data_IF_223579736087
#
_entry.id   IF_223579736087
#
_cell.length_a   1.000
_cell.length_b   1.000
_cell.length_c   1.000
_cell.angle_alpha   90.00
_cell.angle_beta   90.00
_cell.angle_gamma   90.00
#
_symmetry.space_group_name_H-M   'P 1'
#
loop_
_entity.id
_entity.type
_entity.pdbx_description
1 polymer ?
#
# COMPACT_ATOMS: atom_id res chain seq x y z
N UNK A 1 -36.16 -4.42 17.31
CA UNK A 1 -35.32 -5.29 17.44
C UNK A 1 -34.69 -6.78 16.63
N UNK A 2 -35.07 -6.06 15.44
CA UNK A 2 -34.66 -7.53 14.20
C UNK A 2 -33.85 -7.03 13.48
N UNK A 3 -32.94 -5.66 13.47
CA UNK A 3 -31.82 -5.27 12.64
C UNK A 3 -30.44 -5.88 12.56
N UNK A 4 -30.62 -5.90 14.15
CA UNK A 4 -28.99 -6.31 14.30
C UNK A 4 -28.72 -7.80 13.69
N UNK A 5 -29.43 -8.67 13.18
CA UNK A 5 -29.70 -9.89 12.84
C UNK A 5 -29.22 -10.35 11.57
N UNK A 6 -29.70 -9.14 10.41
CA UNK A 6 -29.11 -9.04 9.34
C UNK A 6 -27.99 -8.17 8.53
N UNK A 7 -27.21 -7.68 9.77
CA UNK A 7 -25.88 -6.76 9.74
C UNK A 7 -24.84 -7.66 9.92
N UNK A 8 -25.22 -8.76 11.15
CA UNK A 8 -24.09 -9.57 11.20
C UNK A 8 -23.06 -10.13 10.36
N UNK A 9 -23.56 -10.56 9.14
CA UNK A 9 -22.52 -11.10 8.27
C UNK A 9 -21.65 -9.62 7.47
N UNK A 10 -22.24 -9.01 7.37
CA UNK A 10 -21.46 -8.11 6.80
C UNK A 10 -20.41 -6.95 7.68
N UNK A 11 -20.63 -6.60 9.30
CA UNK A 11 -20.08 -6.42 9.82
C UNK A 11 -18.47 -7.45 10.64
N UNK A 12 -19.17 -8.59 10.33
CA UNK A 12 -17.98 -9.51 10.63
C UNK A 12 -16.65 -10.02 9.40
N UNK A 13 -17.39 -9.33 7.75
CA UNK A 13 -16.35 -9.54 7.00
C UNK A 13 -15.89 -7.79 7.10
N UNK A 14 -16.30 -6.71 7.25
CA UNK A 14 -15.34 -5.65 7.52
C UNK A 14 -14.02 -5.74 9.02
N UNK A 15 -14.57 -6.68 9.49
CA UNK A 15 -13.97 -6.80 11.42
C UNK A 15 -12.76 -7.28 10.61
N UNK A 16 -13.12 -8.66 9.87
CA UNK A 16 -12.17 -9.45 9.89
C UNK A 16 -11.05 -8.56 8.63
N UNK A 17 -11.28 -7.81 7.89
CA UNK A 17 -10.86 -7.17 6.62
C UNK A 17 -9.87 -5.97 7.78
N UNK A 18 -10.32 -5.32 8.87
CA UNK A 18 -9.54 -4.72 9.83
C UNK A 18 -8.22 -5.31 10.37
N UNK A 19 -8.54 -6.72 10.51
CA UNK A 19 -7.73 -7.47 10.63
C UNK A 19 -6.25 -7.94 10.35
N UNK A 20 -6.51 -7.56 8.90
CA UNK A 20 -5.61 -7.94 7.74
C UNK A 20 -5.05 -6.78 7.40
N UNK A 21 -6.01 -5.28 7.51
CA UNK A 21 -5.58 -4.36 7.16
C UNK A 21 -4.77 -3.46 8.26
N UNK A 22 -4.51 -3.54 9.27
CA UNK A 22 -3.51 -3.35 10.56
C UNK A 22 -1.85 -3.81 10.04
N UNK A 23 -1.84 -4.83 9.92
CA UNK A 23 -0.72 -5.72 10.12
C UNK A 23 0.00 -5.33 8.56
N UNK A 24 -0.75 -5.50 7.06
CA UNK A 24 -0.74 -4.64 6.26
C UNK A 24 0.12 -3.00 5.95
N UNK A 25 -0.78 -2.51 6.81
CA UNK A 25 -0.45 -1.10 6.89
C UNK A 25 1.13 -0.47 7.77
N UNK A 26 1.36 -1.42 8.69
CA UNK A 26 2.46 -1.53 9.11
C UNK A 26 3.99 -2.25 8.68
N UNK A 27 3.70 -3.41 7.76
CA UNK A 27 4.31 -3.40 6.46
C UNK A 27 4.79 -2.10 5.53
N UNK A 28 3.55 -1.73 4.84
CA UNK A 28 4.02 -0.72 4.27
C UNK A 28 4.52 -0.09 5.23
N UNK A 29 3.86 0.78 6.03
CA UNK A 29 5.18 2.06 6.94
C UNK A 29 6.53 1.86 7.01
N UNK A 30 6.49 0.31 7.47
CA UNK A 30 8.48 -0.09 7.82
C UNK A 30 9.38 -0.11 6.08
N UNK A 31 8.36 -0.53 5.18
CA UNK A 31 8.96 -0.89 3.73
C UNK A 31 9.63 0.82 3.12
N UNK A 32 8.23 2.03 3.53
CA UNK A 32 8.37 2.90 3.26
C UNK A 32 9.59 3.92 4.28
N UNK A 33 9.66 3.27 5.04
CA UNK A 33 10.95 4.00 6.00
C UNK A 33 12.04 3.74 5.69
N UNK A 34 12.31 2.00 4.97
CA UNK A 34 13.86 2.01 4.69
C UNK A 34 14.07 2.65 3.66
N UNK A 35 12.96 2.15 2.48
CA UNK A 35 13.31 2.92 1.10
C UNK A 35 14.01 4.27 1.05
N UNK A 36 13.37 4.83 2.35
CA UNK A 36 13.58 6.79 2.44
C UNK A 36 15.23 6.54 2.84
N UNK A 37 15.24 5.50 3.67
CA UNK A 37 16.63 5.47 4.43
C UNK A 37 17.76 5.25 3.13
N UNK A 38 17.55 4.17 1.79
CA UNK A 38 18.47 3.77 1.19
C UNK A 38 18.42 5.20 0.18
N UNK A 39 16.84 5.59 0.02
CA UNK A 39 17.43 6.81 -1.21
C UNK A 39 18.24 7.98 -0.87
N UNK A 40 18.74 7.79 1.35
CA UNK A 40 19.76 9.29 1.67
C UNK A 40 21.04 8.55 1.36
N UNK A 41 21.42 6.66 0.82
CA UNK A 41 22.85 6.99 0.53
C UNK A 41 23.61 7.42 -0.83
N UNK A 42 24.49 7.82 -0.28
CA UNK A 42 25.42 8.78 -1.14
C UNK A 42 26.01 7.47 -2.06
N UNK A 43 25.32 7.92 -3.46
CA UNK A 43 26.35 7.12 -4.34
C UNK A 43 27.12 8.09 -5.10
N UNK A 44 27.42 8.60 -4.31
CA UNK A 44 28.94 9.76 -5.46
C UNK A 44 29.86 8.93 -5.45
N UNK A 45 30.63 8.91 -6.41
CA UNK A 45 32.14 8.07 -6.16
C UNK A 45 33.09 8.38 -5.76
N UNK A 46 33.72 7.69 -4.45
CA UNK A 46 35.00 7.99 -3.75
C UNK A 46 35.75 7.45 -4.44
N UNK A 47 36.88 8.70 -4.60
CA UNK A 47 38.15 8.70 -4.65
C UNK A 47 39.26 8.20 -3.45
N UNK A 48 39.66 7.17 -3.16
CA UNK A 48 40.71 7.19 -2.71
C UNK A 48 42.15 7.01 -3.06
N UNK A 49 42.96 7.83 -2.67
CA UNK A 49 44.50 7.89 -2.59
C UNK A 49 45.06 7.01 -2.02
N UNK A 50 45.71 5.70 -2.73
CA UNK A 50 46.74 4.58 -1.89
C UNK A 50 48.37 5.28 -1.95
N UNK A 51 48.68 5.41 -0.74
CA UNK A 51 50.42 6.10 -0.84
C UNK A 51 50.60 6.82 -1.25
N UNK A 52 52.25 6.64 -1.24
CA UNK A 52 52.79 8.37 -1.88
C UNK A 52 52.84 8.25 -3.27
N UNK A 53 52.66 9.73 -3.73
CA UNK A 53 53.26 10.07 -5.09
C UNK A 53 54.39 9.74 -5.23
N UNK A 54 54.59 8.65 -6.78
CA UNK A 54 56.64 8.16 -6.44
C UNK A 54 56.69 8.92 -8.08
N UNK A 55 57.77 9.86 -8.04
CA UNK A 55 58.36 10.00 -9.35
C UNK A 55 59.00 9.06 -10.05
N UNK A 56 59.01 8.94 -11.38
CA UNK A 56 59.07 7.30 -12.22
C UNK A 56 60.29 8.09 -12.60
N UNK A 57 61.26 8.90 -13.04
CA UNK A 57 62.29 9.53 -13.47
C UNK A 57 62.26 9.59 -14.92
N UNK A 58 60.72 9.46 -15.68
CA UNK A 58 60.66 10.34 -16.80
C UNK A 58 59.58 11.46 -17.12
N UNK A 59 59.82 12.11 -15.89
CA UNK A 59 58.84 13.46 -15.81
C UNK A 59 57.56 12.75 -15.41
N UNK A 60 57.22 11.83 -15.05
CA UNK A 60 55.63 11.54 -14.82
C UNK A 60 56.09 11.22 -13.67
N UNK A 61 54.53 11.54 -12.57
CA UNK A 61 54.42 10.59 -11.73
C UNK A 61 53.13 9.83 -11.43
N UNK A 62 53.44 8.62 -10.55
CA UNK A 62 52.31 7.54 -10.30
C UNK A 62 51.64 7.66 -9.00
N UNK A 63 50.48 7.53 -8.77
CA UNK A 63 49.98 7.22 -7.90
C UNK A 63 48.65 6.56 -7.62
N UNK A 64 48.79 5.13 -6.92
CA UNK A 64 47.54 4.65 -6.86
C UNK A 64 46.64 4.95 -6.39
N UNK A 65 45.40 4.77 -7.35
CA UNK A 65 43.78 5.44 -6.60
C UNK A 65 42.84 4.58 -7.23
N UNK A 66 42.39 4.20 -6.00
CA UNK A 66 40.91 3.46 -5.88
C UNK A 66 39.51 3.97 -5.97
N UNK A 67 38.78 4.07 -6.80
CA UNK A 67 37.83 4.54 -7.27
C UNK A 67 36.47 3.56 -7.02
N UNK A 68 36.00 3.42 -5.90
CA UNK A 68 34.25 2.93 -5.71
C UNK A 68 33.40 3.66 -6.18
N UNK A 69 32.46 2.82 -6.77
CA UNK A 69 31.08 3.72 -7.28
C UNK A 69 30.33 2.28 -6.62
N UNK A 70 29.33 2.64 -5.87
CA UNK A 70 28.25 2.07 -5.65
C UNK A 70 27.28 2.71 -6.83
N UNK A 71 27.06 1.56 -7.63
CA UNK A 71 25.89 1.44 -8.62
C UNK A 71 24.35 1.17 -8.27
N UNK A 72 23.99 0.23 -7.33
CA UNK A 72 22.74 -0.14 -6.57
C UNK A 72 22.47 -0.38 -5.27
N UNK A 73 21.57 -0.18 -5.20
CA UNK A 73 21.40 -0.43 -3.25
C UNK A 73 19.41 -0.77 -3.46
N UNK A 74 19.67 -1.86 -2.63
CA UNK A 74 18.52 -2.45 -2.72
C UNK A 74 18.24 -3.23 -1.05
N UNK A 75 17.05 -2.93 -0.63
CA UNK A 75 16.54 -3.38 1.04
C UNK A 75 15.52 -4.45 0.57
N UNK A 76 15.24 -5.53 1.05
CA UNK A 76 14.45 -6.70 1.27
C UNK A 76 13.89 -6.76 2.58
N UNK A 77 12.73 -6.75 3.07
CA UNK A 77 12.25 -7.26 4.56
C UNK A 77 11.49 -8.73 4.40
N UNK A 78 12.20 -8.97 5.85
CA UNK A 78 11.21 -10.43 5.72
C UNK A 78 10.45 -10.15 7.27
N UNK A 79 9.07 -10.15 6.54
CA UNK A 79 7.81 -10.07 7.76
C UNK A 79 7.42 -11.44 8.09
N UNK A 80 7.35 -11.90 9.36
CA UNK A 80 6.89 -12.94 9.72
C UNK A 80 5.44 -13.21 10.45
N UNK A 81 4.88 -14.13 9.74
CA UNK A 81 3.50 -14.01 10.10
C UNK A 81 3.54 -15.81 10.64
N UNK A 82 3.53 -16.05 12.03
CA UNK A 82 3.43 -17.19 13.08
C UNK A 82 4.80 -18.23 11.62
N UNK A 83 4.46 -19.45 11.01
CA UNK A 83 5.08 -20.36 10.25
C UNK A 83 5.37 -19.55 9.27
N UNK A 84 5.08 -18.73 8.55
CA UNK A 84 5.36 -18.03 7.20
C UNK A 84 5.77 -17.39 7.62
N UNK A 85 7.17 -17.08 6.50
CA UNK A 85 7.57 -15.66 6.34
C UNK A 85 7.80 -15.56 4.95
N UNK A 86 6.98 -13.72 4.58
CA UNK A 86 6.85 -13.12 3.43
C UNK A 86 8.42 -12.25 3.23
N UNK A 87 8.76 -12.48 1.92
CA UNK A 87 9.46 -11.49 1.44
C UNK A 87 9.35 -10.47 0.96
N UNK A 88 9.63 -8.93 1.31
CA UNK A 88 9.26 -8.06 0.83
C UNK A 88 10.34 -6.89 0.15
N UNK A 89 10.30 -6.53 -1.09
CA UNK A 89 11.59 -6.01 -1.60
C UNK A 89 10.69 -4.22 -1.17
N UNK A 90 11.49 -3.83 -0.19
CA UNK A 90 11.22 -2.08 0.08
C UNK A 90 10.76 -1.10 -1.22
N UNK A 91 9.86 -0.83 -1.77
CA UNK A 91 9.62 0.39 -2.90
C UNK A 91 8.90 1.23 -2.57
N UNK A 92 8.79 2.27 -2.50
CA UNK A 92 8.29 3.46 -1.75
C UNK A 92 6.54 3.55 -2.81
N UNK A 93 7.48 4.05 -4.18
CA UNK A 93 5.34 3.37 -4.43
C UNK A 93 4.91 2.41 -4.40
N UNK A 94 4.87 1.28 -3.56
CA UNK A 94 4.12 0.03 -3.60
C UNK A 94 3.88 0.08 -2.17
N UNK A 95 4.47 0.83 -1.12
CA UNK A 95 4.04 1.24 -0.02
C UNK A 95 3.22 2.38 0.04
N UNK A 96 3.28 3.44 -0.27
CA UNK A 96 2.50 4.27 -0.44
C UNK A 96 0.67 4.20 -1.28
N UNK A 97 0.82 3.37 -2.50
CA UNK A 97 -0.20 2.54 -2.87
C UNK A 97 -1.16 1.75 -1.98
N UNK A 98 -0.60 0.89 -1.14
CA UNK A 98 -1.09 0.00 0.11
C UNK A 98 -1.62 1.10 1.05
N UNK A 99 -0.83 1.92 1.77
CA UNK A 99 -1.17 2.92 2.51
C UNK A 99 -2.80 3.50 2.48
N UNK A 100 -2.80 4.29 0.84
CA UNK A 100 -3.63 5.29 0.49
C UNK A 100 -4.94 3.89 -0.06
N UNK A 101 -4.89 2.87 -0.40
CA UNK A 101 -5.63 2.36 -0.37
C UNK A 101 -6.43 1.80 1.35
N UNK A 102 -5.79 1.70 2.14
CA UNK A 102 -5.94 1.47 3.49
C UNK A 102 -6.93 2.73 3.81
N UNK A 103 -6.33 3.98 3.92
CA UNK A 103 -7.30 5.11 4.09
C UNK A 103 -8.45 5.52 3.20
N UNK A 104 -8.55 5.12 2.06
CA UNK A 104 -9.96 5.44 0.96
C UNK A 104 -10.54 4.46 1.69
N UNK A 105 -10.40 3.33 1.63
CA UNK A 105 -11.49 2.44 2.45
C UNK A 105 -11.96 2.30 3.89
N UNK A 106 -10.81 3.23 4.30
CA UNK A 106 -11.34 3.72 6.23
C UNK A 106 -12.28 4.89 5.49
N UNK A 107 -11.97 5.61 4.91
CA UNK A 107 -13.49 6.66 4.94
C UNK A 107 -14.60 6.14 4.27
N UNK A 108 -14.42 5.14 2.96
CA UNK A 108 -15.73 4.16 2.53
C UNK A 108 -16.63 3.69 4.09
N UNK A 109 -16.14 2.71 5.29
CA UNK A 109 -16.37 2.18 6.15
C UNK A 109 -16.92 3.49 7.20
N UNK A 110 -15.90 4.38 7.22
CA UNK A 110 -17.35 5.43 7.96
C UNK A 110 -17.93 6.27 7.18
N UNK A 111 -18.07 6.26 5.83
CA UNK A 111 -19.74 6.56 5.13
C UNK A 111 -20.48 5.50 5.55
N UNK A 112 -20.27 4.35 5.63
CA UNK A 112 -21.36 2.98 5.32
C UNK A 112 -21.81 3.36 6.45
N UNK A 113 -21.03 3.40 8.37
CA UNK A 113 -21.45 3.46 9.21
C UNK A 113 -22.10 4.95 9.42
N UNK A 114 -22.37 5.85 9.26
CA UNK A 114 -22.91 6.80 9.14
C UNK A 114 -24.23 7.11 8.05
N UNK A 115 -24.08 7.01 6.94
CA UNK A 115 -25.61 6.40 6.40
C UNK A 115 -25.61 4.77 6.09
N UNK A 116 -26.50 4.39 6.89
CA UNK A 116 -26.76 2.61 6.84
C UNK A 116 -27.73 2.80 5.27
N UNK A 117 -27.59 1.99 5.02
CA UNK A 117 -28.01 1.64 3.21
C UNK A 117 -30.05 1.96 3.69
N UNK A 118 -30.42 3.19 3.80
CA UNK A 118 -31.24 3.77 2.50
C UNK A 118 -31.46 3.17 1.28
N UNK A 119 -31.36 2.06 0.56
CA UNK A 119 -31.21 1.90 -0.79
C UNK A 119 -32.89 1.98 -1.10
N UNK A 120 -32.78 3.06 -1.95
CA UNK A 120 -34.41 3.33 -2.33
C UNK A 120 -34.88 2.23 -2.88
N UNK A 121 -36.23 1.68 -1.66
CA UNK A 121 -36.97 0.54 -2.61
C UNK A 121 -37.29 0.87 -3.57
N UNK A 122 -37.43 0.84 -4.81
CA UNK A 122 -37.67 0.51 -5.84
C UNK A 122 -39.12 0.31 -5.84
N UNK A 123 -39.83 0.47 -5.42
CA UNK A 123 -41.90 0.07 -5.02
C UNK A 123 -42.30 0.99 -6.05
N UNK A 124 -42.06 1.34 -7.49
CA UNK A 124 -42.85 1.77 -8.59
C UNK A 124 -44.57 1.69 -7.98
N UNK A 125 -45.00 2.46 -7.46
CA UNK A 125 -46.69 2.44 -7.51
C UNK A 125 -47.13 1.63 -8.56
N UNK A 126 -47.24 0.45 -8.52
CA UNK A 126 -48.21 -0.44 -9.78
C UNK A 126 -49.82 0.15 -9.12
N UNK A 127 -50.06 1.43 -9.91
CA UNK A 127 -51.63 1.73 -9.50
C UNK A 127 -51.98 1.12 -10.48
N UNK A 128 -52.82 -0.56 -10.74
CA UNK A 128 -53.84 -1.05 -10.85
C UNK A 128 -55.13 -0.48 -11.36
N UNK A 129 -55.06 0.26 -12.36
CA UNK A 129 -56.47 1.00 -12.98
C UNK A 129 -57.19 -0.44 -13.46
N UNK A 130 -58.00 -1.04 -12.95
CA UNK A 130 -59.14 -1.74 -13.48
C UNK A 130 -59.57 -0.79 -14.32
N UNK A 131 -59.45 -1.14 -15.39
CA UNK A 131 -60.42 -0.66 -16.91
C UNK A 131 -62.15 -1.14 -16.71
N UNK A 132 -62.99 -1.17 -16.34
CA UNK A 132 -64.17 -1.25 -16.51
C UNK A 132 -64.73 -1.01 -18.11
N UNK A 133 -64.57 -2.03 -18.95
CA UNK A 133 -65.39 -1.58 -20.65
C UNK A 133 -66.71 -1.94 -20.21
N UNK A 134 -67.29 -1.15 -20.70
CA UNK A 134 -68.85 -1.70 -21.12
C UNK A 134 -68.99 -2.45 -21.77
N UNK A 135 -69.51 -4.05 -21.58
CA UNK A 135 -70.29 -4.84 -22.16
C UNK A 135 -71.58 -4.36 -23.30
N UNK A 136 -71.48 -4.06 -24.31
CA UNK A 136 -72.22 -3.81 -25.56
C UNK A 136 -73.18 -5.24 -25.87
N UNK A 137 -73.91 -5.72 -25.72
CA UNK A 137 -74.79 -6.70 -26.36
C UNK A 137 -75.08 -6.57 -27.45
#
# INVERSE_FOLDING_TARGET
MTDVMTNLPLALVWLLFLLFAIPLAGMAWNARQQSRAVAQVDLTPKTTYEGPVIDNGDGTRSQKITVSVVTSVSTSQTVQFGPFAVQVHAREWAANAVLMSIVLLGIGLIGLLHFPDDSPTTEWPMSSETISAPFDD
#
